data_IF_641962531429
#
_entry.id   IF_641962531429
#
_cell.length_a   1.000
_cell.length_b   1.000
_cell.length_c   1.000
_cell.angle_alpha   90.00
_cell.angle_beta   90.00
_cell.angle_gamma   90.00
#
_symmetry.space_group_name_H-M   'P 1'
#
loop_
_entity.id
_entity.type
_entity.pdbx_description
1 polymer ?
#
# COMPACT_ATOMS: atom_id res chain seq x y z
N UNK A 1 43.58 -33.80 -12.71
CA UNK A 1 43.34 -33.08 -14.32
C UNK A 1 41.88 -34.07 -15.33
N UNK A 2 40.96 -33.85 -14.48
CA UNK A 2 39.70 -33.51 -15.56
C UNK A 2 38.77 -32.23 -15.75
N UNK A 3 39.28 -31.12 -15.01
CA UNK A 3 38.54 -30.24 -14.62
C UNK A 3 38.85 -29.32 -15.95
N UNK A 4 39.56 -29.12 -16.87
CA UNK A 4 40.15 -28.09 -18.32
C UNK A 4 38.60 -28.52 -19.14
N UNK A 5 38.19 -30.04 -19.66
CA UNK A 5 37.47 -30.66 -20.47
C UNK A 5 35.62 -29.35 -20.36
N UNK A 6 35.42 -29.43 -19.28
CA UNK A 6 34.18 -29.22 -19.07
C UNK A 6 33.83 -27.61 -19.53
N UNK A 7 34.76 -26.62 -19.33
CA UNK A 7 34.44 -25.49 -19.67
C UNK A 7 34.57 -25.34 -21.21
N UNK A 8 35.02 -25.64 -22.12
CA UNK A 8 35.37 -25.73 -23.43
C UNK A 8 33.89 -26.60 -24.69
N UNK A 9 33.17 -27.69 -23.85
CA UNK A 9 31.83 -28.10 -24.11
C UNK A 9 30.63 -26.82 -24.17
N UNK A 10 30.46 -26.30 -23.10
CA UNK A 10 29.86 -25.01 -22.84
C UNK A 10 29.60 -24.03 -23.90
N UNK A 11 31.18 -23.68 -24.22
CA UNK A 11 31.65 -22.66 -24.88
C UNK A 11 31.35 -23.07 -26.18
N UNK A 12 31.41 -23.87 -26.74
CA UNK A 12 31.03 -24.19 -28.20
C UNK A 12 29.74 -24.74 -28.49
N UNK A 13 28.62 -25.30 -27.62
CA UNK A 13 27.44 -25.77 -27.56
C UNK A 13 26.56 -23.80 -27.39
N UNK A 14 27.17 -22.98 -27.03
CA UNK A 14 26.26 -21.97 -26.24
C UNK A 14 26.79 -21.57 -27.74
N UNK A 15 27.65 -21.46 -28.69
CA UNK A 15 27.91 -20.27 -29.46
C UNK A 15 27.27 -21.58 -30.89
N UNK A 16 27.67 -22.10 -30.48
CA UNK A 16 26.73 -23.48 -32.05
C UNK A 16 25.20 -23.30 -31.73
N UNK A 17 24.53 -22.98 -30.66
CA UNK A 17 22.94 -22.68 -30.41
C UNK A 17 22.68 -21.31 -30.78
N UNK A 18 23.30 -20.22 -30.52
CA UNK A 18 23.69 -19.30 -31.30
C UNK A 18 23.07 -18.62 -32.75
N UNK A 19 24.40 -19.70 -33.64
CA UNK A 19 24.32 -20.36 -34.81
C UNK A 19 23.56 -20.38 -35.69
N UNK A 20 23.00 -21.86 -34.60
CA UNK A 20 22.10 -22.60 -35.90
C UNK A 20 20.20 -21.65 -35.28
N UNK A 21 19.66 -20.92 -34.61
CA UNK A 21 18.75 -20.02 -34.54
C UNK A 21 18.91 -18.81 -35.34
N UNK A 22 19.33 -18.71 -36.37
CA UNK A 22 19.45 -17.80 -37.65
C UNK A 22 18.52 -18.23 -38.86
N UNK A 23 17.99 -18.55 -38.96
CA UNK A 23 17.04 -18.81 -40.03
C UNK A 23 15.53 -17.68 -40.18
N UNK A 24 16.06 -16.53 -40.32
CA UNK A 24 15.19 -15.48 -40.22
C UNK A 24 15.23 -14.18 -38.93
N UNK A 25 16.13 -14.10 -38.57
CA UNK A 25 16.56 -13.45 -37.37
C UNK A 25 17.84 -12.69 -37.26
N UNK A 26 18.13 -11.23 -37.79
CA UNK A 26 19.51 -10.56 -37.63
C UNK A 26 20.90 -11.37 -36.49
N UNK A 27 21.19 -12.05 -37.26
CA UNK A 27 22.57 -12.63 -36.37
C UNK A 27 22.33 -11.97 -34.81
N UNK A 28 22.77 -13.14 -33.87
CA UNK A 28 23.52 -12.36 -32.62
C UNK A 28 24.63 -11.51 -32.51
N UNK A 29 24.85 -10.80 -32.48
CA UNK A 29 26.01 -9.93 -32.38
C UNK A 29 25.75 -9.27 -31.02
N UNK A 30 26.87 -8.47 -30.51
CA UNK A 30 27.75 -8.16 -29.78
C UNK A 30 26.51 -6.43 -29.51
N UNK A 31 26.83 -5.95 -31.12
CA UNK A 31 26.20 -4.86 -31.08
C UNK A 31 24.41 -4.97 -30.87
N UNK A 32 23.99 -5.93 -31.51
CA UNK A 32 22.52 -6.15 -31.16
C UNK A 32 22.60 -5.98 -29.36
N UNK A 33 22.73 -6.53 -28.91
CA UNK A 33 22.94 -7.37 -27.38
C UNK A 33 23.24 -5.78 -26.83
N UNK A 34 24.34 -5.17 -27.30
CA UNK A 34 24.55 -3.63 -26.60
C UNK A 34 23.22 -2.46 -27.35
N UNK A 35 22.87 -2.38 -28.01
CA UNK A 35 22.00 -1.83 -28.52
C UNK A 35 20.74 -1.92 -27.73
N UNK A 36 20.26 -2.89 -27.81
CA UNK A 36 19.09 -3.32 -27.18
C UNK A 36 19.57 -3.03 -25.29
N UNK A 37 20.72 -3.40 -24.38
CA UNK A 37 21.55 -2.72 -23.42
C UNK A 37 21.00 -1.45 -23.00
N UNK A 38 21.46 -0.78 -24.21
CA UNK A 38 21.42 0.79 -23.63
C UNK A 38 19.71 1.68 -24.30
N UNK A 39 19.10 0.70 -24.87
CA UNK A 39 17.11 0.56 -25.12
C UNK A 39 16.98 1.03 -23.58
N UNK A 40 17.40 -0.07 -23.00
CA UNK A 40 16.65 -0.04 -21.56
C UNK A 40 17.11 0.76 -20.65
N UNK A 41 18.52 0.68 -20.75
CA UNK A 41 19.41 2.14 -19.76
C UNK A 41 18.84 3.17 -20.60
N UNK A 42 18.27 3.95 -21.76
CA UNK A 42 17.53 5.01 -21.61
C UNK A 42 15.73 5.14 -21.21
N UNK A 43 15.39 3.81 -21.27
CA UNK A 43 13.99 4.02 -20.71
C UNK A 43 13.87 4.03 -19.08
N UNK A 44 14.66 3.16 -18.34
CA UNK A 44 15.50 3.21 -17.31
C UNK A 44 15.75 4.67 -16.60
N UNK A 45 16.76 5.50 -17.03
CA UNK A 45 16.87 6.73 -16.94
C UNK A 45 15.88 7.77 -16.15
N UNK A 46 14.98 7.30 -17.16
CA UNK A 46 13.67 8.01 -16.24
C UNK A 46 13.37 8.07 -14.84
N UNK A 47 13.83 6.95 -13.84
CA UNK A 47 13.50 6.68 -12.42
C UNK A 47 15.06 7.88 -11.70
N UNK A 48 15.40 7.76 -12.13
CA UNK A 48 16.69 9.04 -11.45
C UNK A 48 16.34 10.25 -12.35
N UNK A 49 15.91 10.23 -13.29
CA UNK A 49 15.54 11.91 -13.73
C UNK A 49 14.12 12.16 -12.78
N UNK A 50 13.52 11.69 -12.20
CA UNK A 50 12.05 10.98 -11.58
C UNK A 50 12.41 11.80 -9.97
N UNK A 51 13.41 10.68 -9.83
CA UNK A 51 13.76 11.11 -7.89
C UNK A 51 14.72 12.37 -8.09
N UNK A 52 15.28 13.05 -8.94
CA UNK A 52 15.45 14.00 -9.06
C UNK A 52 14.85 15.08 -9.28
N UNK A 53 14.27 15.06 -10.02
CA UNK A 53 12.57 15.86 -9.82
C UNK A 53 12.21 16.42 -8.55
N UNK A 54 11.51 14.97 -8.14
CA UNK A 54 10.84 14.72 -7.23
C UNK A 54 11.25 15.58 -5.23
N UNK A 55 13.03 15.42 -5.56
CA UNK A 55 13.82 15.97 -4.82
C UNK A 55 14.10 17.32 -4.63
N UNK A 56 13.98 17.65 -5.79
CA UNK A 56 14.71 18.94 -6.08
C UNK A 56 13.43 20.36 -6.47
N UNK A 57 12.33 20.02 -6.81
CA UNK A 57 10.99 20.71 -7.28
C UNK A 57 10.20 20.08 -6.49
N UNK A 58 9.41 21.11 -6.22
CA UNK A 58 8.51 21.22 -5.33
C UNK A 58 7.12 21.33 -6.36
N UNK A 59 6.95 20.28 -7.15
CA UNK A 59 6.39 19.46 -7.72
C UNK A 59 4.61 19.04 -7.31
N UNK A 60 3.54 20.10 -7.65
CA UNK A 60 2.10 19.79 -6.80
C UNK A 60 1.71 18.45 -6.86
N UNK A 61 1.06 17.44 -6.30
CA UNK A 61 0.98 15.85 -6.25
C UNK A 61 -0.15 15.93 -7.62
N UNK A 62 -0.58 17.16 -7.64
CA UNK A 62 -2.18 16.69 -8.75
C UNK A 62 -1.32 16.54 -10.36
N UNK A 63 -0.04 17.50 -10.55
CA UNK A 63 0.65 17.47 -11.60
C UNK A 63 1.66 16.32 -12.07
N UNK A 64 1.84 15.31 -10.96
CA UNK A 64 2.65 14.31 -10.63
C UNK A 64 1.30 13.08 -10.88
N UNK A 65 0.33 12.81 -10.42
CA UNK A 65 -0.51 12.32 -10.68
C UNK A 65 -1.12 12.01 -12.24
N UNK A 66 -0.78 13.48 -13.19
CA UNK A 66 -1.62 13.64 -14.36
C UNK A 66 -0.33 13.02 -15.02
N UNK A 67 0.52 13.25 -15.01
CA UNK A 67 1.62 12.36 -15.91
C UNK A 67 2.10 10.99 -15.62
N UNK A 68 1.56 10.37 -14.51
CA UNK A 68 1.30 9.17 -14.00
C UNK A 68 0.17 9.22 -14.86
N UNK A 69 -0.69 9.84 -14.78
CA UNK A 69 -1.93 9.11 -15.85
C UNK A 69 -1.68 9.20 -17.21
N UNK A 70 -1.12 9.70 -17.80
CA UNK A 70 -0.75 10.12 -18.97
C UNK A 70 0.15 8.68 -19.63
N UNK A 71 1.19 8.91 -19.07
CA UNK A 71 2.11 7.47 -18.79
C UNK A 71 1.34 6.03 -18.48
N UNK A 72 0.17 5.80 -17.92
CA UNK A 72 -0.59 4.50 -17.70
C UNK A 72 -1.34 4.69 -18.79
N UNK A 73 -1.70 5.63 -19.43
CA UNK A 73 -2.27 5.71 -20.75
C UNK A 73 -1.48 4.99 -21.71
N UNK A 74 -0.52 5.47 -22.10
CA UNK A 74 0.84 5.05 -22.92
C UNK A 74 1.17 3.51 -22.86
N UNK A 75 1.48 3.48 -21.69
CA UNK A 75 1.09 1.77 -21.62
C UNK A 75 0.09 0.98 -21.79
N UNK A 76 -1.03 1.53 -21.49
CA UNK A 76 -2.31 0.26 -21.89
C UNK A 76 -2.01 0.36 -23.52
N UNK A 77 -1.85 1.31 -23.99
CA UNK A 77 -1.59 1.54 -25.75
C UNK A 77 -0.83 -0.11 -26.07
N UNK A 78 0.18 0.18 -25.53
CA UNK A 78 1.46 -0.70 -25.85
C UNK A 78 1.22 -1.91 -25.38
N UNK A 79 0.39 -2.24 -23.77
CA UNK A 79 0.26 -3.46 -23.94
C UNK A 79 -0.84 -4.04 -24.88
N UNK A 80 -2.11 -3.30 -25.12
CA UNK A 80 -3.57 -3.85 -26.18
C UNK A 80 -2.78 -3.89 -27.50
N UNK A 81 -1.81 -3.14 -28.39
CA UNK A 81 -1.63 -3.43 -29.06
C UNK A 81 -0.34 -3.97 -29.51
N UNK A 82 0.42 -4.17 -28.97
CA UNK A 82 1.85 -4.50 -29.25
C UNK A 82 2.18 -5.91 -28.66
N UNK A 83 1.77 -5.89 -27.51
CA UNK A 83 2.17 -7.53 -26.39
C UNK A 83 0.74 -8.27 -26.46
N UNK A 84 -0.51 -7.66 -26.95
CA UNK A 84 -1.90 -9.08 -26.60
C UNK A 84 -2.01 -8.68 -28.25
N UNK A 85 -2.48 -8.12 -28.58
CA UNK A 85 -2.89 -7.93 -30.49
C UNK A 85 -1.35 -8.53 -31.16
N UNK A 86 -0.61 -7.55 -31.12
CA UNK A 86 0.98 -8.01 -31.97
C UNK A 86 1.30 -9.65 -31.98
N UNK A 87 1.31 -9.82 -30.41
CA UNK A 87 2.33 -10.94 -30.26
C UNK A 87 0.93 -12.43 -30.69
N UNK A 88 -0.41 -12.15 -30.49
CA UNK A 88 -1.22 -13.00 -31.15
C UNK A 88 -1.27 -12.89 -32.34
N UNK A 89 -0.77 -11.89 -33.15
CA UNK A 89 -1.30 -11.93 -35.05
C UNK A 89 0.21 -12.34 -35.63
N UNK A 90 1.65 -12.08 -34.38
CA UNK A 90 2.51 -13.15 -35.02
C UNK A 90 2.75 -14.31 -34.74
N UNK A 91 1.90 -15.13 -33.81
CA UNK A 91 1.51 -16.24 -33.84
C UNK A 91 1.02 -16.90 -35.06
N UNK A 92 -0.05 -16.47 -35.42
CA UNK A 92 -1.31 -16.97 -36.25
C UNK A 92 -0.55 -16.48 -37.35
N UNK A 93 0.35 -15.40 -38.00
CA UNK A 93 1.23 -15.49 -39.20
C UNK A 93 2.13 -16.64 -39.03
N UNK A 94 2.61 -17.08 -38.10
CA UNK A 94 3.64 -18.27 -37.83
C UNK A 94 2.42 -19.58 -37.89
N UNK A 95 1.45 -19.89 -38.52
CA UNK A 95 0.67 -20.95 -38.89
C UNK A 95 0.40 -21.53 -36.94
N UNK A 96 -0.24 -20.92 -36.14
CA UNK A 96 -0.36 -21.28 -35.12
C UNK A 96 -2.03 -21.09 -34.86
N UNK A 97 -2.84 -21.83 -34.80
CA UNK A 97 -4.81 -21.59 -34.90
C UNK A 97 -4.89 -20.29 -34.11
N UNK A 98 -5.88 -19.50 -34.28
CA UNK A 98 -6.18 -18.39 -33.89
C UNK A 98 -6.59 -18.52 -31.92
N UNK A 99 -7.02 -19.86 -32.10
CA UNK A 99 -7.91 -19.92 -30.81
C UNK A 99 -6.54 -20.56 -29.48
N UNK A 100 -5.53 -21.57 -30.21
CA UNK A 100 -4.60 -21.57 -29.49
C UNK A 100 -3.34 -20.14 -29.51
N UNK A 101 -3.15 -19.26 -30.36
CA UNK A 101 -2.32 -18.32 -30.29
C UNK A 101 -3.30 -17.05 -28.88
N UNK A 102 -4.77 -16.99 -29.13
CA UNK A 102 -4.99 -16.37 -27.82
C UNK A 102 -5.28 -17.05 -26.55
N UNK A 103 -5.36 -18.35 -26.59
CA UNK A 103 -4.69 -19.10 -25.31
C UNK A 103 -3.93 -18.66 -24.98
N UNK A 104 -2.60 -18.85 -25.78
CA UNK A 104 -1.35 -18.91 -25.21
C UNK A 104 -0.69 -17.20 -24.16
N UNK A 105 -1.47 -16.34 -25.01
CA UNK A 105 -1.33 -14.77 -25.08
C UNK A 105 -2.41 -14.71 -23.67
N UNK A 106 -3.21 -15.17 -23.75
CA UNK A 106 -3.88 -14.86 -22.40
C UNK A 106 -3.85 -15.21 -20.73
N UNK A 107 -3.58 -16.62 -21.37
CA UNK A 107 -2.89 -17.67 -20.35
C UNK A 107 -1.69 -16.79 -19.93
N UNK A 108 -0.54 -16.44 -20.57
CA UNK A 108 0.61 -15.78 -20.66
C UNK A 108 0.23 -14.10 -19.70
N UNK A 109 -0.39 -13.10 -19.90
CA UNK A 109 -1.39 -12.13 -19.27
C UNK A 109 -1.66 -12.82 -17.70
N UNK A 110 -3.09 -13.66 -17.49
CA UNK A 110 -3.27 -13.88 -16.51
C UNK A 110 -2.05 -14.54 -15.49
N UNK A 111 -1.21 -15.43 -16.02
CA UNK A 111 0.19 -15.72 -15.45
C UNK A 111 0.48 -14.37 -14.50
N UNK A 112 1.08 -13.87 -15.85
CA UNK A 112 2.39 -12.76 -15.35
C UNK A 112 1.26 -11.56 -14.52
N UNK A 113 0.20 -11.46 -14.26
CA UNK A 113 -0.49 -10.85 -13.99
C UNK A 113 -0.35 -11.18 -12.22
N UNK A 114 -0.90 -12.59 -12.26
CA UNK A 114 -0.79 -13.48 -10.91
C UNK A 114 0.90 -13.22 -9.81
N UNK A 115 1.73 -13.38 -10.98
CA UNK A 115 3.27 -13.31 -10.07
C UNK A 115 3.62 -12.27 -9.84
N UNK A 116 2.85 -10.93 -10.66
CA UNK A 116 3.35 -9.89 -10.13
C UNK A 116 2.45 -9.38 -8.78
N UNK A 117 1.23 -9.58 -8.63
CA UNK A 117 0.04 -9.37 -7.85
C UNK A 117 0.87 -10.01 -6.49
N UNK A 118 1.16 -11.20 -6.60
CA UNK A 118 1.85 -12.28 -5.07
C UNK A 118 3.15 -11.71 -4.97
N UNK A 119 3.89 -11.42 -6.31
CA UNK A 119 5.01 -11.04 -5.62
C UNK A 119 5.35 -9.30 -4.99
N UNK A 120 4.19 -8.76 -5.61
CA UNK A 120 4.11 -7.30 -5.05
C UNK A 120 3.71 -7.35 -3.40
N UNK A 121 2.52 -8.33 -3.34
CA UNK A 121 2.12 -8.36 -2.16
C UNK A 121 3.24 -9.17 -1.43
N UNK A 122 3.78 -10.04 -1.33
CA UNK A 122 5.00 -10.28 -0.58
C UNK A 122 6.16 -9.44 0.27
N UNK A 123 6.32 -8.34 -0.93
CA UNK A 123 7.45 -7.33 -0.87
C UNK A 123 7.03 -6.25 0.08
N UNK A 124 5.44 -5.79 -0.06
CA UNK A 124 4.66 -4.69 0.54
C UNK A 124 4.78 -5.29 2.21
N UNK A 125 4.29 -7.03 2.06
CA UNK A 125 4.43 -7.26 3.73
C UNK A 125 5.50 -7.27 3.89
N UNK A 126 6.90 -7.26 3.41
CA UNK A 126 8.02 -7.23 4.06
C UNK A 126 8.32 -6.06 4.07
N UNK A 127 7.90 -4.84 3.99
CA UNK A 127 8.34 -3.57 4.25
C UNK A 127 8.74 -2.84 2.43
N UNK A 128 8.05 -3.35 1.96
CA UNK A 128 8.67 -2.43 0.12
C UNK A 128 6.94 -1.36 0.74
N UNK A 129 6.90 -1.60 0.94
CA UNK A 129 4.95 -0.49 0.67
C UNK A 129 5.29 1.29 0.68
N UNK A 130 6.42 1.49 0.96
CA UNK A 130 7.11 2.87 1.16
C UNK A 130 7.29 3.13 -0.11
N UNK A 131 7.55 2.41 -1.09
CA UNK A 131 7.95 3.03 -3.08
C UNK A 131 6.88 3.11 -3.59
N UNK A 132 5.81 2.90 -2.97
CA UNK A 132 4.88 3.45 -3.89
C UNK A 132 3.69 3.98 -2.83
N UNK A 133 3.66 5.13 -2.89
CA UNK A 133 2.42 6.02 -1.88
C UNK A 133 0.74 5.49 -1.48
N UNK A 134 0.42 4.60 -2.26
CA UNK A 134 -1.05 3.73 -2.61
C UNK A 134 -0.59 3.02 -1.19
N UNK A 135 0.58 2.21 -2.04
CA UNK A 135 0.51 0.99 -1.28
C UNK A 135 1.10 1.44 0.39
N UNK A 136 1.79 2.47 1.04
CA UNK A 136 2.64 2.89 1.89
C UNK A 136 0.92 3.57 2.37
N UNK A 137 0.18 4.28 2.29
CA UNK A 137 -1.02 4.57 2.77
C UNK A 137 -2.33 2.82 2.77
N UNK A 138 -2.41 2.31 2.22
CA UNK A 138 -2.81 0.71 2.17
C UNK A 138 -2.51 0.35 3.55
N UNK A 139 -1.00 0.02 3.68
CA UNK A 139 -0.30 -0.59 4.81
C UNK A 139 -0.27 0.03 6.34
N UNK A 140 -0.25 1.46 6.19
CA UNK A 140 -0.07 1.98 7.01
C UNK A 140 -1.85 2.35 7.54
N UNK A 141 -2.90 2.18 6.84
CA UNK A 141 -4.16 1.90 7.49
C UNK A 141 -4.47 0.32 7.90
N UNK A 142 -3.84 -0.82 7.15
CA UNK A 142 -4.45 -1.51 7.65
C UNK A 142 -3.57 -2.06 8.60
N UNK A 143 -2.33 -1.22 9.38
CA UNK A 143 -1.83 -1.46 10.45
C UNK A 143 -2.60 -0.46 11.85
N UNK A 144 -2.94 0.67 11.59
CA UNK A 144 -3.93 1.17 12.51
C UNK A 144 -4.92 0.42 12.73
N UNK A 145 -6.07 -0.39 11.84
CA UNK A 145 -6.92 -0.99 12.14
C UNK A 145 -6.79 -2.53 12.88
N UNK A 146 -5.85 -3.22 12.45
CA UNK A 146 -5.26 -4.16 13.39
C UNK A 146 -4.59 -3.25 14.58
N UNK A 147 -4.07 -2.72 14.94
CA UNK A 147 -3.79 -2.08 16.62
C UNK A 147 -5.01 -1.59 16.91
N UNK A 148 -6.07 -0.70 16.66
CA UNK A 148 -7.45 -0.38 16.85
C UNK A 148 -7.99 -1.51 17.38
N UNK A 149 -7.91 -2.64 16.49
CA UNK A 149 -9.24 -3.89 16.69
C UNK A 149 -9.06 -4.37 17.96
N UNK A 150 -8.02 -4.31 18.46
CA UNK A 150 -8.01 -5.52 19.80
C UNK A 150 -8.67 -4.42 21.12
N UNK A 151 -8.73 -2.68 20.82
CA UNK A 151 -8.89 -1.52 21.68
C UNK A 151 -10.00 -1.38 21.49
N UNK A 152 -10.77 -1.23 20.21
CA UNK A 152 -12.22 -1.50 19.38
C UNK A 152 -12.92 -2.59 20.15
N UNK A 153 -12.32 -4.03 20.19
CA UNK A 153 -13.41 -4.78 20.50
C UNK A 153 -13.54 -4.56 22.54
N UNK A 154 -12.70 -4.29 23.07
CA UNK A 154 -12.70 -3.81 24.47
C UNK A 154 -13.91 -2.69 24.81
N UNK A 155 -13.08 -1.97 23.85
CA UNK A 155 -14.48 -0.78 24.31
C UNK A 155 -16.06 -1.34 23.75
N UNK A 156 -16.04 -1.96 22.69
CA UNK A 156 -17.21 -2.38 22.63
C UNK A 156 -18.28 -3.54 23.28
N UNK A 157 -16.91 -4.06 24.30
CA UNK A 157 -17.84 -4.76 25.49
C UNK A 157 -18.47 -3.83 26.59
N UNK A 158 -18.45 -2.62 26.71
CA UNK A 158 -19.00 -1.31 27.17
C UNK A 158 -20.44 -1.30 26.18
N UNK A 159 -21.33 -0.92 27.33
CA UNK A 159 -22.83 -0.22 26.58
C UNK A 159 -22.90 0.81 26.51
N UNK A 160 -21.98 1.75 27.17
CA UNK A 160 -21.82 3.55 26.84
C UNK A 160 -20.83 3.31 25.51
N UNK A 161 -20.05 2.90 25.50
CA UNK A 161 -19.05 2.71 24.01
C UNK A 161 -19.87 1.99 22.86
N UNK A 162 -20.47 1.29 22.87
CA UNK A 162 -21.45 -0.10 22.06
C UNK A 162 -22.43 1.30 21.48
N UNK A 163 -23.31 2.16 21.99
CA UNK A 163 -24.24 3.00 22.04
C UNK A 163 -23.85 3.97 20.82
N UNK A 164 -22.51 4.18 20.85
CA UNK A 164 -21.71 5.44 19.75
C UNK A 164 -21.38 4.77 18.63
N UNK A 165 -22.30 5.35 17.31
CA UNK A 165 -22.05 4.96 15.94
C UNK A 165 -20.72 4.74 15.40
N UNK A 166 -20.76 3.03 15.15
CA UNK A 166 -19.33 3.11 14.57
C UNK A 166 -18.57 3.85 13.58
N UNK A 167 -19.41 4.51 12.83
CA UNK A 167 -19.24 5.25 11.87
C UNK A 167 -18.21 6.51 12.23
N UNK A 168 -18.51 6.52 13.88
CA UNK A 168 -17.48 7.51 14.15
C UNK A 168 -16.30 7.79 14.97
N UNK A 169 -16.33 6.54 15.28
CA UNK A 169 -15.11 6.04 16.39
C UNK A 169 -14.34 6.65 15.21
N UNK A 170 -13.89 6.70 14.31
CA UNK A 170 -12.34 6.70 13.80
C UNK A 170 -11.95 8.50 14.41
N UNK A 171 -12.83 9.45 14.62
CA UNK A 171 -12.70 11.16 15.06
C UNK A 171 -12.27 10.29 16.47
N UNK A 172 -12.52 9.33 17.12
CA UNK A 172 -12.21 9.26 18.78
C UNK A 172 -10.76 8.68 19.05
N UNK A 173 -10.12 8.02 18.01
CA UNK A 173 -9.03 7.54 17.88
C UNK A 173 -8.10 8.53 18.43
N UNK A 174 -7.90 9.37 17.93
CA UNK A 174 -6.86 10.43 18.39
C UNK A 174 -6.65 11.26 19.66
N UNK A 175 -7.98 10.98 20.46
CA UNK A 175 -7.87 11.03 22.05
C UNK A 175 -7.88 10.25 23.02
N UNK A 176 -7.36 9.24 22.15
CA UNK A 176 -7.72 7.73 23.22
C UNK A 176 -5.98 7.80 23.67
N UNK A 177 -5.85 8.15 24.85
CA UNK A 177 -4.35 8.01 25.56
C UNK A 177 -4.27 6.76 26.96
N UNK A 178 -3.42 6.26 26.56
CA UNK A 178 -3.33 4.94 27.42
C UNK A 178 -2.15 5.40 28.96
N UNK A 179 -2.67 5.21 29.75
CA UNK A 179 -2.44 5.04 31.35
C UNK A 179 -2.24 3.59 31.74
N UNK A 180 -0.92 3.90 32.73
CA UNK A 180 -0.40 2.47 33.29
C UNK A 180 -0.93 3.42 34.73
N UNK A 181 -1.05 2.54 35.68
CA UNK A 181 -1.31 2.35 37.20
C UNK A 181 -0.85 1.29 38.06
N UNK A 182 0.20 1.83 38.77
CA UNK A 182 0.87 0.84 39.85
C UNK A 182 -0.35 0.13 41.11
N UNK A 183 0.11 -1.14 41.27
CA UNK A 183 -1.10 -1.30 42.38
C UNK A 183 -0.55 -0.76 43.84
N UNK A 184 -1.68 -0.09 44.19
CA UNK A 184 -1.83 0.69 45.55
C UNK A 184 -1.89 2.22 44.92
N UNK A 185 -1.67 2.55 43.56
CA UNK A 185 -2.13 3.95 43.42
C UNK A 185 -3.58 4.15 43.06
N UNK A 186 -4.20 5.51 43.83
CA UNK A 186 -5.17 6.19 42.99
C UNK A 186 -5.54 6.37 41.87
N UNK A 187 -6.32 5.45 41.29
CA UNK A 187 -7.06 6.37 40.04
C UNK A 187 -7.62 7.89 40.10
N UNK A 188 -8.06 8.10 40.92
CA UNK A 188 -8.91 9.30 41.26
C UNK A 188 -9.72 9.23 42.74
N UNK A 189 -9.93 9.93 43.10
CA UNK A 189 -10.99 9.61 44.78
C UNK A 189 -12.06 10.22 44.68
N UNK A 190 -12.72 9.68 45.59
CA UNK A 190 -14.31 10.74 45.60
C UNK A 190 -14.27 12.00 46.19
N UNK A 191 -15.31 12.28 45.48
CA UNK A 191 -15.18 14.17 45.58
C UNK A 191 -13.79 15.33 44.63
N UNK A 192 -13.40 14.33 43.97
CA UNK A 192 -12.38 14.63 42.63
C UNK A 192 -13.19 15.41 41.67
N UNK A 193 -12.72 16.40 41.12
CA UNK A 193 -13.52 16.88 39.45
C UNK A 193 -13.71 15.34 39.08
N UNK A 194 -14.62 15.20 37.98
CA UNK A 194 -14.98 14.33 36.70
C UNK A 194 -14.30 14.58 35.51
N UNK A 195 -12.97 14.54 35.65
CA UNK A 195 -12.00 15.43 34.21
C UNK A 195 -12.01 14.40 33.34
N UNK A 196 -12.30 12.84 33.08
CA UNK A 196 -11.94 12.23 32.36
C UNK A 196 -12.65 10.62 32.31
N UNK A 197 -12.43 9.67 31.47
CA UNK A 197 -13.30 8.31 31.84
C UNK A 197 -12.36 7.58 31.53
N UNK A 198 -12.12 6.35 32.12
CA UNK A 198 -10.94 4.89 32.11
C UNK A 198 -11.97 3.63 31.36
N UNK A 199 -11.26 3.48 30.41
CA UNK A 199 -11.48 1.77 30.46
C UNK A 199 -10.25 1.03 30.50
N UNK A 200 -10.61 -0.36 31.32
CA UNK A 200 -9.76 -1.14 31.91
C UNK A 200 -9.16 -1.73 30.92
N UNK A 201 -7.62 -1.78 30.33
CA UNK A 201 -7.32 -3.11 29.60
C UNK A 201 -6.56 -4.32 29.99
N UNK A 202 -6.13 -3.97 31.02
CA UNK A 202 -5.81 -5.25 31.92
C UNK A 202 -5.57 -4.48 33.59
N UNK A 203 -5.44 -5.88 34.20
CA UNK A 203 -5.72 -5.42 35.79
C UNK A 203 -6.69 -5.54 36.39
N UNK A 204 -7.14 -4.90 37.68
CA UNK A 204 -7.90 -4.70 38.53
C UNK A 204 -7.88 -3.49 39.64
N UNK A 205 -9.34 -3.09 39.74
CA UNK A 205 -9.13 -1.85 40.32
C UNK A 205 -10.51 -2.07 41.63
N UNK A 206 -10.08 -1.77 42.63
CA UNK A 206 -11.09 -1.31 43.91
C UNK A 206 -12.07 -0.26 43.63
N UNK A 207 -13.43 -0.36 43.99
CA UNK A 207 -14.06 0.44 44.27
C UNK A 207 -14.40 0.65 45.54
N UNK A 208 -14.48 2.30 46.23
CA UNK A 208 -14.61 2.25 47.64
C UNK A 208 -15.61 3.65 47.32
N UNK A 209 -16.55 3.84 48.84
CA UNK A 209 -17.15 4.76 48.74
C UNK A 209 -17.20 4.98 50.52
N UNK A 210 -16.82 6.22 50.68
CA UNK A 210 -16.95 6.65 51.98
C UNK A 210 -18.47 7.55 52.78
N UNK A 211 -18.77 7.03 53.56
CA UNK A 211 -20.01 7.20 53.97
C UNK A 211 -19.84 8.90 54.79
N UNK A 212 -20.73 9.42 55.34
CA UNK A 212 -21.22 10.59 55.80
C UNK A 212 -20.58 10.02 57.21
N UNK A 213 -19.93 10.88 57.96
CA UNK A 213 -19.01 10.52 59.06
C UNK A 213 -18.21 9.50 59.25
N UNK A 214 -17.69 9.15 58.44
CA UNK A 214 -16.49 8.39 58.25
C UNK A 214 -15.22 9.57 58.25
N UNK A 215 -14.50 9.49 59.41
CA UNK A 215 -13.67 10.24 60.07
C UNK A 215 -12.06 10.04 58.93
N UNK A 216 -11.47 9.22 58.57
CA UNK A 216 -10.35 8.81 57.60
C UNK A 216 -10.73 7.25 56.85
N UNK A 217 -9.89 7.31 56.21
CA UNK A 217 -9.77 6.14 55.03
C UNK A 217 -10.47 6.15 53.56
N UNK A 218 -9.96 5.37 52.85
CA UNK A 218 -11.02 5.05 51.76
C UNK A 218 -12.14 5.03 51.27
N UNK A 219 -12.86 4.65 52.94
CA UNK A 219 -14.37 4.04 52.60
C UNK A 219 -14.30 2.77 52.83
N UNK A 220 -15.10 2.10 52.37
CA UNK A 220 -15.84 0.60 52.36
C UNK A 220 -15.95 0.10 50.85
N UNK A 221 -15.32 -0.92 50.89
CA UNK A 221 -15.19 -1.58 49.16
C UNK A 221 -16.33 -2.03 48.68
N UNK A 222 -16.60 -1.83 48.19
CA UNK A 222 -18.46 -1.41 47.51
C UNK A 222 -18.35 -2.75 46.01
N UNK A 223 -17.11 -2.76 45.23
CA UNK A 223 -17.25 -3.31 44.15
C UNK A 223 -15.42 -3.40 43.50
N UNK A 224 -15.81 -4.29 42.42
CA UNK A 224 -14.73 -4.13 41.76
C UNK A 224 -14.49 -4.03 40.11
N UNK A 225 -13.81 -3.27 39.75
CA UNK A 225 -13.41 -3.55 38.08
C UNK A 225 -12.37 -3.99 37.78
N UNK A 226 -12.58 -4.43 36.40
CA UNK A 226 -11.79 -5.69 36.08
C UNK A 226 -11.70 -5.02 34.56
N UNK A 227 -10.91 -6.29 33.53
CA UNK A 227 -10.65 -5.74 32.28
C UNK A 227 -12.27 -5.50 31.47
N UNK A 228 -12.19 -4.91 30.44
CA UNK A 228 -13.45 -4.52 29.68
C UNK A 228 -14.18 -3.29 30.31
N UNK A 229 -13.90 -3.22 31.75
CA UNK A 229 -14.79 -2.45 32.03
C UNK A 229 -14.48 -1.14 32.23
N UNK A 230 -15.44 -0.36 31.80
CA UNK A 230 -15.34 1.35 32.28
C UNK A 230 -15.93 2.02 33.23
N UNK A 231 -15.02 3.20 34.01
CA UNK A 231 -15.00 3.86 35.04
C UNK A 231 -15.24 5.34 34.72
N UNK A 232 -15.52 5.72 35.50
CA UNK A 232 -15.58 7.48 35.68
C UNK A 232 -16.51 8.01 34.33
N UNK A 233 -17.52 7.41 34.06
CA UNK A 233 -18.16 7.48 32.62
C UNK A 233 -19.49 8.66 33.16
N UNK A 234 -19.26 8.70 34.24
CA UNK A 234 -20.67 9.87 34.70
C UNK A 234 -19.99 11.42 34.80
N UNK A 235 -18.55 11.08 34.57
CA UNK A 235 -17.50 12.56 34.36
C UNK A 235 -17.89 13.32 32.99
N UNK A 236 -18.10 12.43 31.67
CA UNK A 236 -18.23 12.63 30.42
C UNK A 236 -19.94 12.72 29.65
N UNK A 237 -20.96 12.15 31.14
CA UNK A 237 -22.56 12.75 30.98
C UNK A 237 -23.11 13.39 31.32
N UNK A 238 -22.58 14.04 32.64
CA UNK A 238 -23.27 15.19 33.19
C UNK A 238 -22.31 16.55 34.64
N UNK A 239 -21.11 15.92 33.98
CA UNK A 239 -20.31 17.07 34.80
C UNK A 239 -20.48 16.76 36.23
N UNK A 240 -19.99 16.23 37.12
CA UNK A 240 -20.03 16.20 38.61
C UNK A 240 -18.79 15.83 38.82
N UNK A 241 -18.42 15.92 40.53
CA UNK A 241 -17.37 15.36 41.09
C UNK A 241 -17.64 13.84 41.15
N UNK A 242 -16.47 12.88 41.28
CA UNK A 242 -16.03 11.80 41.78
C UNK A 242 -16.79 10.55 42.78
N UNK A 243 -17.77 10.13 42.37
CA UNK A 243 -18.68 9.49 43.55
C UNK A 243 -18.25 8.59 44.24
N UNK A 244 -17.12 7.98 44.25
CA UNK A 244 -16.10 6.70 44.57
C UNK A 244 -14.55 6.95 44.63
N UNK A 245 -14.04 6.53 45.38
CA UNK A 245 -12.42 6.29 45.01
C UNK A 245 -12.40 5.46 44.61
N UNK A 246 -11.15 4.97 43.69
CA UNK A 246 -10.75 4.21 42.80
C UNK A 246 -9.09 4.08 43.21
N UNK A 247 -9.01 2.34 43.04
CA UNK A 247 -7.80 2.18 43.53
C UNK A 247 -7.41 0.84 43.08
N UNK A 248 -6.37 1.39 42.58
CA UNK A 248 -5.23 -0.23 42.04
C UNK A 248 -5.01 -1.10 42.87
N UNK A 249 -5.99 -2.46 42.33
CA UNK A 249 -5.78 -3.51 43.36
C UNK A 249 -4.31 -4.53 42.74
N UNK A 250 -3.75 -4.11 41.40
CA UNK A 250 -2.63 -4.92 40.51
C UNK A 250 -2.56 -3.79 39.54
N UNK A 251 -1.09 -3.98 39.26
CA UNK A 251 -0.98 -2.67 38.06
C UNK A 251 -1.81 -2.75 36.57
N UNK A 252 -2.28 -2.03 36.81
CA UNK A 252 -3.52 -1.51 35.66
C UNK A 252 -3.14 -1.09 34.51
N UNK A 253 -3.35 -1.18 33.22
CA UNK A 253 -3.22 -0.40 31.87
C UNK A 253 -4.80 -0.24 31.56
N UNK A 254 -4.57 1.01 31.05
CA UNK A 254 -5.87 1.50 30.45
C UNK A 254 -5.75 2.58 29.29
N UNK A 255 -7.40 3.06 29.05
CA UNK A 255 -7.22 4.00 27.90
C UNK A 255 -8.12 4.77 28.71
N UNK A 256 -7.59 6.48 29.11
CA UNK A 256 -7.91 7.53 29.36
C UNK A 256 -9.16 8.26 27.98
N UNK A 257 -9.94 8.67 28.23
CA UNK A 257 -9.89 10.17 27.50
C UNK A 257 -10.77 11.30 28.35
N UNK A 258 -10.14 12.33 28.10
CA UNK A 258 -10.47 13.54 28.74
C UNK A 258 -12.04 14.44 28.40
N UNK A 259 -12.27 14.72 29.55
CA UNK A 259 -14.11 15.18 28.99
C UNK A 259 -13.73 16.47 28.46
N UNK A 260 -12.59 17.30 28.32
CA UNK A 260 -12.54 18.35 26.95
C UNK A 260 -12.67 17.89 25.34
N UNK A 261 -11.89 16.62 25.60
CA UNK A 261 -11.70 16.04 23.97
C UNK A 261 -13.38 15.59 24.01
N UNK A 262 -13.88 14.91 24.71
CA UNK A 262 -15.05 14.02 23.92
C UNK A 262 -16.16 15.31 24.10
N UNK A 263 -15.97 16.49 24.57
CA UNK A 263 -17.07 17.32 24.92
C UNK A 263 -16.74 17.92 23.35
N UNK A 264 -15.29 17.87 23.28
CA UNK A 264 -15.01 19.01 21.59
C UNK A 264 -15.37 17.78 20.62
N UNK A 265 -15.37 16.74 20.25
CA UNK A 265 -16.15 15.36 19.32
C UNK A 265 -17.62 15.36 19.89
N UNK A 266 -18.34 15.82 20.77
CA UNK A 266 -19.68 15.84 20.75
C UNK A 266 -20.11 16.82 20.20
N UNK A 267 -19.53 18.25 19.87
CA UNK A 267 -19.68 19.23 19.11
C UNK A 267 -19.37 19.29 17.72
N UNK A 268 -18.64 18.56 17.19
CA UNK A 268 -18.05 18.47 15.89
C UNK A 268 -18.83 17.12 14.89
N UNK A 269 -19.10 16.07 15.97
CA UNK A 269 -20.30 15.05 15.46
C UNK A 269 -21.41 14.79 15.59
N UNK A 270 -22.54 15.17 14.78
CA UNK A 270 -23.97 15.11 15.06
C UNK A 270 -24.08 13.77 15.25
N UNK A 271 -23.74 12.47 14.73
CA UNK A 271 -24.14 11.43 14.93
C UNK A 271 -23.63 10.94 17.13
N UNK A 272 -22.41 10.92 16.85
CA UNK A 272 -22.48 11.42 18.90
C UNK A 272 -23.09 12.24 19.50
N UNK A 273 -23.50 13.01 19.14
CA UNK A 273 -24.36 14.01 19.74
C UNK A 273 -25.78 13.04 19.61
N UNK A 274 -25.82 12.69 18.83
CA UNK A 274 -27.45 12.43 19.12
C UNK A 274 -27.26 11.33 19.72
N UNK A 275 -26.32 9.93 19.64
CA UNK A 275 -25.89 9.12 21.00
C UNK A 275 -26.12 9.34 22.32
N UNK A 276 -25.16 10.08 22.39
CA UNK A 276 -25.02 11.13 23.98
C UNK A 276 -25.98 11.83 24.50
N UNK A 277 -26.88 12.33 23.67
CA UNK A 277 -28.22 12.79 24.28
C UNK A 277 -29.33 11.42 24.11
N UNK A 278 -29.39 10.39 23.58
CA UNK A 278 -30.01 9.54 23.99
C UNK A 278 -29.85 8.58 25.29
N UNK A 279 -28.06 8.47 25.12
CA UNK A 279 -27.62 7.86 26.56
C UNK A 279 -27.92 8.59 27.70
N UNK A 280 -28.31 9.70 27.84
CA UNK A 280 -28.73 10.82 28.38
C UNK A 280 -30.62 10.28 29.10
N UNK A 281 -31.06 10.29 27.91
CA UNK A 281 -32.53 9.81 28.23
C UNK A 281 -32.66 8.82 28.93
N UNK A 282 -32.22 7.83 28.18
CA UNK A 282 -31.95 6.10 28.54
C UNK A 282 -31.66 6.01 30.13
N UNK A 283 -31.18 6.58 30.75
CA UNK A 283 -30.39 6.82 32.00
C UNK A 283 -31.54 7.23 32.94
N UNK A 284 -32.05 8.40 32.50
CA UNK A 284 -33.30 9.12 33.44
C UNK A 284 -34.27 8.37 33.45
N UNK A 285 -34.67 7.57 32.07
CA UNK A 285 -35.38 6.54 32.06
C UNK A 285 -35.17 5.22 32.67
N UNK A 286 -34.35 5.11 32.94
CA UNK A 286 -33.62 3.27 33.55
C UNK A 286 -33.49 3.21 34.44
N UNK A 287 -34.82 3.85 35.33
CA UNK A 287 -35.56 3.21 36.52
C UNK A 287 -36.47 2.41 35.95
N UNK A 288 -36.78 2.19 34.64
CA UNK A 288 -38.39 1.64 33.58
C UNK A 288 -37.44 1.19 32.49
N UNK A 289 -37.29 -0.27 32.58
CA UNK A 289 -36.61 -1.34 31.12
C UNK A 289 -35.76 -1.15 30.62
N UNK A 290 -34.77 -2.19 30.52
CA UNK A 290 -33.36 -2.34 30.16
C UNK A 290 -33.80 -2.72 28.23
N UNK A 291 -33.42 -2.03 27.19
CA UNK A 291 -33.47 -2.18 25.84
C UNK A 291 -32.03 -1.67 25.36
N UNK A 292 -31.22 -2.51 25.87
CA UNK A 292 -29.59 -2.52 25.36
C UNK A 292 -29.73 -2.16 23.80
N UNK A 293 -29.05 -1.50 23.49
CA UNK A 293 -28.55 -1.33 22.07
C UNK A 293 -28.48 -3.17 21.24
N UNK A 294 -29.44 -3.44 20.57
CA UNK A 294 -29.18 -4.16 19.89
C UNK A 294 -28.13 -4.43 19.11
N UNK A 295 -26.86 -4.39 18.78
CA UNK A 295 -26.04 -4.79 18.32
C UNK A 295 -24.78 -5.42 19.15
N UNK A 296 -24.56 -6.47 18.74
CA UNK A 296 -23.52 -7.05 19.59
C UNK A 296 -22.17 -6.60 19.12
N UNK A 297 -21.28 -6.69 20.64
CA UNK A 297 -19.98 -6.27 20.74
C UNK A 297 -19.09 -6.44 19.54
N UNK A 298 -19.04 -7.95 18.85
CA UNK A 298 -18.19 -8.15 17.88
C UNK A 298 -18.31 -7.25 16.89
N UNK A 299 -19.79 -7.52 16.27
CA UNK A 299 -19.89 -6.40 15.19
C UNK A 299 -19.61 -5.14 14.93
N UNK A 300 -20.05 -4.60 16.80
CA UNK A 300 -19.93 -3.21 16.56
C UNK A 300 -18.22 -2.94 16.66
N UNK A 301 -17.18 -3.50 17.07
CA UNK A 301 -16.20 -3.50 17.09
C UNK A 301 -15.18 -3.49 15.52
N UNK A 302 -15.76 -4.88 14.54
CA UNK A 302 -15.95 -5.21 13.16
C UNK A 302 -15.96 -3.65 12.59
N UNK A 303 -17.45 -2.57 12.93
CA UNK A 303 -17.78 -1.87 11.77
C UNK A 303 -16.91 -0.61 12.54
N UNK A 304 -16.69 -0.24 14.00
CA UNK A 304 -16.11 0.46 13.90
C UNK A 304 -13.86 0.40 13.52
N UNK A 305 -13.79 -0.69 13.36
CA UNK A 305 -12.40 -0.84 12.66
C UNK A 305 -12.46 -0.54 10.74
N UNK A 306 -13.79 -0.98 10.95
CA UNK A 306 -14.15 -0.51 9.28
C UNK A 306 -14.07 0.65 9.09
N UNK A 307 -14.76 1.30 10.08
CA UNK A 307 -14.61 3.15 10.07
C UNK A 307 -13.45 3.65 10.07
N UNK A 308 -12.22 3.60 10.56
CA UNK A 308 -10.70 4.03 10.22
C UNK A 308 -11.09 3.84 8.64
N UNK A 309 -10.56 5.21 8.24
CA UNK A 309 -10.33 5.24 6.74
C UNK A 309 -9.12 6.11 6.68
N UNK A 310 -9.34 7.19 7.15
CA UNK A 310 -8.64 8.23 7.24
C UNK A 310 -7.11 8.20 7.97
N UNK A 311 -6.18 8.67 7.49
CA UNK A 311 -4.49 8.95 8.04
C UNK A 311 -4.09 10.25 7.51
N UNK A 312 -3.55 10.99 8.20
CA UNK A 312 -2.77 12.22 7.94
C UNK A 312 -1.62 11.50 7.38
N UNK A 313 -0.82 12.17 6.95
CA UNK A 313 0.70 12.06 6.13
C UNK A 313 1.54 12.04 6.98
N UNK A 314 1.43 12.45 8.35
CA UNK A 314 2.24 12.46 9.75
C UNK A 314 2.60 10.84 10.17
N UNK A 315 0.62 10.54 10.32
CA UNK A 315 0.74 9.22 10.60
C UNK A 315 0.81 8.01 10.02
N UNK A 316 0.90 7.97 8.81
CA UNK A 316 1.27 7.55 7.60
C UNK A 316 2.80 6.98 7.53
N UNK A 317 3.34 8.48 7.87
CA UNK A 317 5.13 8.05 8.50
C UNK A 317 5.43 7.58 9.54
N UNK A 318 4.92 7.68 10.75
CA UNK A 318 4.77 7.02 11.96
C UNK A 318 5.01 5.73 11.59
N UNK A 319 3.47 5.27 10.95
CA UNK A 319 3.75 3.81 11.48
C UNK A 319 4.49 3.18 10.16
N UNK A 320 5.23 3.84 8.90
CA UNK A 320 5.49 3.06 7.97
C UNK A 320 7.35 2.93 9.09
N UNK A 321 7.63 3.92 9.96
CA UNK A 321 8.83 3.77 10.47
C UNK A 321 8.66 3.24 11.73
N UNK A 322 7.73 2.74 12.52
CA UNK A 322 7.63 2.03 13.59
C UNK A 322 7.67 0.71 12.89
N UNK A 323 6.50 0.26 12.03
CA UNK A 323 6.21 -1.01 11.89
C UNK A 323 6.63 -1.41 10.75
N UNK A 324 7.97 -1.23 9.70
CA UNK A 324 9.14 -1.56 9.21
C UNK A 324 8.47 -1.82 7.69
N UNK A 325 7.24 -0.32 7.64
CA UNK A 325 6.76 -0.47 5.82
C UNK A 325 8.07 -0.16 5.11
N UNK A 326 9.31 0.91 5.51
CA UNK A 326 10.10 1.14 5.14
C UNK A 326 11.56 0.16 4.83
N UNK A 327 11.33 -1.03 4.63
CA UNK A 327 12.45 -1.87 4.47
C UNK A 327 13.22 -1.45 3.63
N UNK A 328 14.51 -1.40 3.36
CA UNK A 328 15.80 -0.54 2.28
C UNK A 328 15.55 -1.84 1.23
N UNK A 329 15.96 -3.35 1.22
CA UNK A 329 15.70 -4.39 0.89
C UNK A 329 14.31 -4.82 0.30
N UNK A 330 13.33 -4.17 0.78
CA UNK A 330 11.95 -4.79 0.14
C UNK A 330 11.73 -3.66 -1.00
N UNK A 331 11.87 -2.36 -0.46
CA UNK A 331 11.56 -1.65 -1.49
C UNK A 331 12.41 -1.54 -3.01
N UNK A 332 13.68 -2.12 -2.87
CA UNK A 332 14.93 -2.43 -3.77
C UNK A 332 14.19 -3.32 -4.69
N UNK A 333 13.91 -4.22 -4.14
CA UNK A 333 13.61 -6.07 -4.48
C UNK A 333 12.12 -5.64 -5.25
N UNK A 334 11.23 -4.72 -4.86
CA UNK A 334 10.17 -4.39 -5.50
C UNK A 334 10.56 -3.54 -6.57
N UNK A 335 11.27 -2.22 -7.06
CA UNK A 335 11.85 -1.75 -8.23
C UNK A 335 11.78 -2.33 -8.82
N UNK A 336 13.02 -3.75 -8.47
CA UNK A 336 13.35 -4.61 -9.42
C UNK A 336 12.24 -4.69 -10.06
N UNK A 337 11.20 -5.66 -9.33
CA UNK A 337 10.43 -6.44 -9.85
C UNK A 337 9.24 -5.39 -10.87
N UNK A 338 9.45 -4.32 -10.82
CA UNK A 338 8.98 -3.17 -11.49
C UNK A 338 9.56 -2.69 -12.74
N UNK A 339 10.27 -3.03 -13.07
CA UNK A 339 11.46 -3.17 -13.77
C UNK A 339 11.38 -4.29 -14.14
N UNK A 340 11.73 -5.61 -14.10
CA UNK A 340 12.20 -6.33 -15.22
C UNK A 340 11.23 -6.81 -16.04
N UNK A 341 9.90 -6.52 -16.09
CA UNK A 341 9.00 -7.27 -17.16
C UNK A 341 9.42 -5.57 -18.67
N UNK A 342 9.34 -4.64 -18.46
CA UNK A 342 9.69 -3.97 -19.52
C UNK A 342 10.79 -4.07 -19.98
N UNK A 343 11.66 -4.09 -19.28
CA UNK A 343 13.42 -4.38 -19.93
C UNK A 343 13.45 -5.63 -20.35
N UNK A 344 13.28 -6.58 -20.03
CA UNK A 344 13.07 -7.91 -20.92
C UNK A 344 12.40 -7.99 -22.18
N UNK A 345 11.13 -7.50 -22.23
CA UNK A 345 10.12 -6.67 -23.56
C UNK A 345 10.95 -6.22 -24.85
N UNK A 346 11.90 -5.15 -23.93
CA UNK A 346 12.65 -4.24 -24.69
C UNK A 346 13.86 -4.89 -25.05
N UNK A 347 14.35 -6.01 -24.49
CA UNK A 347 15.49 -6.91 -25.39
C UNK A 347 15.26 -7.94 -26.40
N UNK A 348 13.60 -8.56 -25.99
CA UNK A 348 12.87 -9.61 -26.53
C UNK A 348 13.02 -9.46 -27.61
N UNK A 349 11.99 -7.58 -28.13
CA UNK A 349 11.50 -7.27 -29.14
C UNK A 349 12.95 -6.76 -30.42
N UNK A 350 13.84 -6.38 -29.22
CA UNK A 350 14.89 -5.78 -30.41
C UNK A 350 15.52 -6.97 -31.07
N UNK A 351 15.52 -6.75 -32.70
CA UNK A 351 15.96 -7.91 -33.31
C UNK A 351 17.08 -7.17 -34.25
N UNK A 352 17.04 -5.77 -34.61
CA UNK A 352 17.74 -4.70 -35.12
C UNK A 352 16.91 -3.20 -35.36
N UNK A 353 17.09 -2.57 -36.59
CA UNK A 353 16.45 -1.15 -36.20
C UNK A 353 15.27 -1.32 -36.95
N UNK A 354 15.18 -2.01 -37.75
CA UNK A 354 13.92 -2.39 -38.42
C UNK A 354 12.47 -2.91 -37.25
N UNK A 355 13.05 -3.90 -36.38
CA UNK A 355 12.46 -4.12 -35.11
C UNK A 355 12.00 -3.13 -34.30
N UNK A 356 12.87 -1.71 -34.35
CA UNK A 356 12.89 -1.37 -32.96
C UNK A 356 11.59 -0.68 -32.88
N UNK A 357 10.93 -0.61 -31.53
CA UNK A 357 9.34 -0.01 -31.04
C UNK A 357 9.16 0.96 -30.06
N UNK A 358 9.55 2.48 -30.51
CA UNK A 358 9.68 3.38 -29.87
C UNK A 358 8.48 3.59 -29.06
N UNK A 359 7.32 2.83 -29.20
CA UNK A 359 6.08 3.59 -28.57
C UNK A 359 5.99 2.53 -26.60
N UNK A 360 6.38 1.40 -27.28
CA UNK A 360 6.97 0.32 -25.83
C UNK A 360 8.13 1.51 -24.91
N UNK A 361 9.48 2.01 -25.54
CA UNK A 361 10.13 2.56 -24.97
C UNK A 361 9.82 4.12 -24.32
N UNK A 362 9.21 4.98 -25.71
CA UNK A 362 8.65 6.04 -24.76
C UNK A 362 7.66 5.80 -23.62
N UNK A 363 6.83 4.68 -24.21
CA UNK A 363 5.47 4.28 -23.09
C UNK A 363 5.83 4.11 -21.58
N UNK A 364 7.56 3.21 -21.03
CA UNK A 364 7.64 2.69 -20.18
C UNK A 364 8.54 3.70 -19.73
N UNK A 365 9.35 4.57 -20.48
CA UNK A 365 9.88 5.69 -19.75
C UNK A 365 9.06 7.17 -19.41
N UNK A 366 7.88 7.27 -20.03
CA UNK A 366 6.64 8.46 -19.27
C UNK A 366 5.72 7.94 -18.03
N UNK A 367 6.53 6.22 -18.23
CA UNK A 367 5.25 5.70 -16.59
C UNK A 367 6.42 5.89 -15.67
N UNK A 368 7.71 5.62 -15.77
CA UNK A 368 8.99 5.38 -14.89
C UNK A 368 9.00 6.85 -13.76
N UNK A 369 9.20 7.63 -15.12
CA UNK A 369 9.42 9.14 -14.48
C UNK A 369 8.18 9.56 -13.25
N UNK A 370 7.31 9.97 -13.52
CA UNK A 370 6.10 10.12 -12.33
C UNK A 370 6.21 9.06 -11.17
N UNK A 371 6.40 8.07 -11.47
CA UNK A 371 6.21 6.92 -10.40
C UNK A 371 8.04 7.35 -9.54
N UNK A 372 8.90 7.65 -10.04
CA UNK A 372 10.17 7.50 -9.25
C UNK A 372 9.82 8.80 -8.80
N UNK A 373 9.70 9.80 -9.27
CA UNK A 373 8.91 11.15 -8.61
C UNK A 373 8.31 11.08 -7.43
N UNK A 374 7.26 10.35 -7.21
CA UNK A 374 6.46 10.07 -6.28
C UNK A 374 6.78 9.38 -5.16
N UNK A 375 7.45 7.77 -5.56
CA UNK A 375 8.48 7.38 -4.79
C UNK A 375 9.55 7.88 -3.80
N UNK A 376 10.07 9.04 -4.61
CA UNK A 376 10.81 9.40 -4.04
C UNK A 376 10.45 10.68 -2.54
N UNK A 377 9.19 11.33 -3.10
CA UNK A 377 8.86 11.90 -1.84
C UNK A 377 8.25 11.20 -1.07
N UNK A 378 7.90 10.05 -0.88
CA UNK A 378 7.69 9.17 -0.14
C UNK A 378 8.45 8.58 0.82
N UNK A 379 9.93 8.45 0.17
CA UNK A 379 10.99 7.88 0.83
C UNK A 379 11.34 8.62 2.02
N UNK A 380 11.76 10.41 1.21
CA UNK A 380 12.31 11.00 1.90
C UNK A 380 11.92 11.07 3.44
N UNK A 381 10.70 11.26 3.77
CA UNK A 381 10.31 11.28 5.10
C UNK A 381 10.26 9.96 5.66
N UNK A 382 9.98 9.03 5.26
CA UNK A 382 10.29 7.87 5.62
C UNK A 382 12.30 7.63 6.32
N UNK A 383 12.78 8.59 6.17
CA UNK A 383 14.05 8.69 6.96
C UNK A 383 15.46 8.28 6.12
N UNK A 384 14.75 8.11 4.83
CA UNK A 384 15.84 7.83 3.69
C UNK A 384 16.32 9.19 2.60
N UNK A 385 18.27 8.74 3.10
CA UNK A 385 18.82 9.98 2.92
C UNK A 385 19.09 10.27 1.25
N UNK A 386 19.24 11.57 0.72
CA UNK A 386 18.87 11.55 -1.14
C UNK A 386 20.14 10.54 -1.77
N UNK A 387 21.15 10.23 -0.98
CA UNK A 387 22.00 9.43 -1.20
C UNK A 387 21.52 7.93 -1.75
N UNK A 388 21.02 7.36 -0.53
CA UNK A 388 20.24 6.14 -0.71
C UNK A 388 19.32 5.56 -1.46
N UNK A 389 18.14 7.35 -1.67
CA UNK A 389 17.35 7.32 -2.86
C UNK A 389 17.88 7.52 -4.20
N UNK A 390 19.18 8.31 -4.32
CA UNK A 390 19.61 7.66 -5.58
C UNK A 390 20.56 6.75 -6.28
N UNK A 391 20.38 5.78 -5.28
CA UNK A 391 21.52 4.18 -5.26
C UNK A 391 20.66 3.43 -5.71
N UNK A 392 19.21 3.50 -4.89
CA UNK A 392 18.38 2.78 -5.12
C UNK A 392 17.76 2.36 -6.47
N UNK A 393 17.67 3.61 -6.96
CA UNK A 393 16.77 4.52 -8.50
C UNK A 393 17.89 4.12 -9.62
N UNK A 394 19.14 4.65 -9.19
CA UNK A 394 20.43 4.39 -10.41
C UNK A 394 20.36 3.19 -10.61
N UNK A 395 20.76 2.01 -9.47
CA UNK A 395 20.60 0.95 -10.00
C UNK A 395 19.96 -0.10 -10.75
N UNK A 396 18.74 -0.09 -10.85
CA UNK A 396 17.67 0.21 -11.75
C UNK A 396 18.50 0.58 -13.40
N UNK A 397 19.13 1.38 -13.71
CA UNK A 397 19.97 1.78 -14.87
C UNK A 397 20.61 0.93 -15.27
N UNK A 398 20.99 -0.12 -14.04
CA UNK A 398 22.38 -1.05 -14.42
C UNK A 398 21.78 -2.45 -14.47
N UNK A 399 20.74 -2.75 -13.78
CA UNK A 399 19.90 -3.81 -13.69
C UNK A 399 18.99 -3.96 -15.01
N UNK A 400 18.01 -2.97 -15.42
CA UNK A 400 17.42 -3.01 -16.43
C UNK A 400 18.33 -3.31 -17.77
N UNK A 401 19.20 -2.66 -18.10
CA UNK A 401 19.90 -3.48 -19.28
C UNK A 401 20.25 -5.09 -18.91
N UNK A 402 20.74 -5.37 -18.15
CA UNK A 402 21.31 -6.63 -17.66
C UNK A 402 19.69 -7.36 -18.31
N UNK A 403 18.91 -7.41 -17.76
CA UNK A 403 17.48 -7.88 -18.09
C UNK A 403 17.05 -7.73 -19.55
N UNK A 404 17.34 -6.40 -20.31
CA UNK A 404 17.13 -6.84 -21.87
C UNK A 404 18.37 -7.40 -22.29
N UNK A 405 19.43 -7.58 -22.11
CA UNK A 405 20.85 -7.98 -22.55
C UNK A 405 20.46 -9.70 -22.53
N UNK A 406 19.58 -10.34 -21.70
CA UNK A 406 19.42 -11.44 -21.00
C UNK A 406 18.28 -11.78 -22.13
N UNK A 407 16.75 -10.60 -22.46
CA UNK A 407 16.33 -11.03 -22.97
C UNK A 407 16.77 -10.96 -24.56
N UNK A 408 17.38 -10.10 -24.94
CA UNK A 408 17.77 -10.00 -26.26
C UNK A 408 18.72 -11.66 -26.95
N UNK A 409 19.37 -11.91 -25.76
CA UNK A 409 19.90 -13.29 -25.79
C UNK A 409 19.34 -14.26 -26.02
N UNK A 410 18.46 -14.76 -25.27
CA UNK A 410 17.38 -15.89 -25.00
C UNK A 410 16.40 -16.25 -25.88
N UNK A 411 15.62 -14.90 -25.60
CA UNK A 411 14.32 -15.14 -26.01
C UNK A 411 13.93 -15.02 -27.37
N UNK A 412 15.02 -14.07 -28.50
CA UNK A 412 14.75 -14.45 -29.88
C UNK A 412 14.85 -16.31 -30.66
N UNK A 413 15.93 -16.78 -29.87
CA UNK A 413 16.25 -18.01 -29.98
C UNK A 413 14.94 -19.18 -29.53
N UNK A 414 14.65 -18.93 -29.01
CA UNK A 414 13.25 -19.42 -28.47
C UNK A 414 12.10 -19.49 -29.33
N UNK A 415 11.66 -21.21 -29.21
CA UNK A 415 10.49 -21.59 -30.30
C UNK A 415 9.19 -20.08 -30.33
N UNK A 416 8.72 -19.79 -31.47
CA UNK A 416 7.95 -18.68 -31.27
C UNK A 416 6.65 -18.75 -30.30
N UNK A 417 6.48 -19.93 -30.12
CA UNK A 417 5.50 -19.95 -28.53
C UNK A 417 5.77 -19.80 -27.63
N UNK A 418 7.12 -19.84 -27.25
CA UNK A 418 7.55 -19.84 -25.90
C UNK A 418 8.09 -18.53 -25.67
N UNK A 419 9.01 -17.33 -26.97
CA UNK A 419 8.56 -16.22 -27.08
C UNK A 419 7.20 -15.07 -26.66
N UNK A 420 5.92 -15.67 -27.77
CA UNK A 420 4.57 -15.51 -27.22
C UNK A 420 4.32 -14.95 -25.87
N UNK A 421 4.55 -16.19 -25.39
CA UNK A 421 4.38 -16.49 -23.95
C UNK A 421 5.41 -15.95 -22.86
N UNK A 422 6.57 -15.04 -23.06
CA UNK A 422 7.24 -14.54 -22.22
C UNK A 422 6.90 -12.90 -22.28
N UNK A 423 6.89 -12.45 -23.56
CA UNK A 423 6.37 -11.92 -24.02
C UNK A 423 4.70 -11.35 -23.59
N UNK A 424 3.77 -12.60 -23.42
CA UNK A 424 2.74 -11.72 -22.98
C UNK A 424 2.69 -11.84 -20.78
N UNK A 425 3.53 -13.12 -20.60
CA UNK A 425 3.99 -12.93 -18.93
C UNK A 425 4.25 -11.56 -18.48
N UNK A 426 5.00 -10.67 -19.87
CA UNK A 426 5.31 -9.22 -19.15
C UNK A 426 4.73 -8.87 -19.05
N UNK A 427 3.67 -8.46 -20.27
CA UNK A 427 2.56 -7.55 -20.46
C UNK A 427 1.52 -8.05 -19.59
N UNK A 428 1.44 -9.28 -18.89
CA UNK A 428 -0.06 -9.53 -17.81
C UNK A 428 0.65 -8.54 -16.39
N UNK A 429 2.09 -8.91 -16.52
CA UNK A 429 2.93 -8.34 -15.15
C UNK A 429 2.92 -6.70 -15.25
N UNK A 430 3.36 -5.94 -16.68
CA UNK A 430 2.96 -4.84 -16.62
C UNK A 430 1.52 -4.25 -16.25
N UNK A 431 0.21 -4.80 -16.92
CA UNK A 431 -1.26 -4.61 -16.67
C UNK A 431 -1.47 -4.71 -15.50
N UNK A 432 -1.00 -5.84 -14.80
CA UNK A 432 -0.95 -5.39 -12.81
C UNK A 432 -0.21 -4.42 -12.19
N UNK A 433 0.60 -4.24 -12.77
CA UNK A 433 1.71 -3.18 -12.12
C UNK A 433 0.61 -1.26 -12.32
N UNK A 434 0.38 -1.51 -13.53
CA UNK A 434 -0.71 -0.29 -14.35
C UNK A 434 -1.86 -0.47 -12.96
N UNK A 435 -2.79 -1.63 -12.84
CA UNK A 435 -4.41 -1.91 -12.25
C UNK A 435 -3.33 -1.42 -10.77
N UNK A 436 -2.62 -1.85 -10.07
CA UNK A 436 -2.78 -2.19 -8.32
C UNK A 436 -1.67 -0.87 -7.96
N UNK A 437 -0.82 0.12 -9.28
CA UNK A 437 0.18 1.45 -8.28
C UNK A 437 -0.48 2.88 -9.59
N UNK A 438 -0.51 2.25 -10.41
CA UNK A 438 -0.63 3.66 -11.15
C UNK A 438 -1.66 4.02 -11.33
N UNK A 439 -2.87 3.61 -11.68
CA UNK A 439 -4.31 3.90 -11.57
C UNK A 439 -4.52 4.58 -10.29
N UNK A 440 -4.93 3.79 -9.34
CA UNK A 440 -4.69 4.04 -7.79
C UNK A 440 -4.31 5.16 -7.76
N UNK A 441 -2.69 4.89 -7.56
CA UNK A 441 -2.68 6.67 -7.48
C UNK A 441 -2.84 7.71 -7.97
N UNK A 442 -2.64 7.76 -9.38
CA UNK A 442 -3.08 8.98 -10.18
C UNK A 442 -4.43 9.05 -10.00
N UNK A 443 -5.89 8.90 -9.69
CA UNK A 443 -6.79 9.06 -9.02
C UNK A 443 -7.07 9.49 -7.78
N UNK A 444 -6.48 9.01 -6.91
CA UNK A 444 -6.20 9.64 -5.60
C UNK A 444 -5.42 11.29 -5.77
N UNK A 445 -4.73 11.33 -5.95
CA UNK A 445 -4.06 12.78 -6.18
C UNK A 445 -4.49 13.60 -6.98
N UNK A 446 -4.65 12.94 -8.49
CA UNK A 446 -5.23 13.72 -9.43
C UNK A 446 -6.68 14.27 -9.49
N UNK A 447 -7.66 13.20 -8.95
CA UNK A 447 -9.28 12.89 -9.11
C UNK A 447 -9.17 13.17 -10.69
N UNK A 448 -10.76 13.29 -10.81
CA UNK A 448 -11.74 13.57 -12.43
C UNK A 448 -10.84 13.38 -13.26
N UNK A 449 -9.62 14.85 -13.23
CA UNK A 449 -9.25 15.03 -14.75
C UNK A 449 -8.12 13.71 -15.03
N UNK A 450 -7.61 13.24 -14.20
CA UNK A 450 -6.78 12.19 -14.54
C UNK A 450 -7.50 11.21 -15.86
N UNK A 451 -8.44 11.03 -15.99
CA UNK A 451 -9.00 10.43 -16.95
C UNK A 451 -8.82 10.78 -18.47
N UNK A 452 -8.87 12.44 -18.62
CA UNK A 452 -8.34 13.28 -19.87
C UNK A 452 -6.82 12.62 -20.05
N UNK A 453 -6.05 12.68 -18.82
CA UNK A 453 -4.77 12.65 -19.17
C UNK A 453 -4.11 11.12 -19.15
N UNK A 454 -4.81 10.32 -18.72
CA UNK A 454 -4.92 8.57 -19.46
C UNK A 454 -5.16 8.81 -20.94
N UNK A 455 -6.06 9.33 -21.33
CA UNK A 455 -6.80 9.10 -22.85
C UNK A 455 -5.68 10.30 -23.69
N UNK A 456 -5.42 10.52 -23.26
CA UNK A 456 -4.12 11.85 -24.48
C UNK A 456 -2.86 11.16 -24.25
N UNK A 457 -2.36 10.41 -22.96
CA UNK A 457 -1.37 9.24 -23.17
C UNK A 457 -1.61 8.54 -24.15
N UNK A 458 -2.56 7.45 -23.82
CA UNK A 458 -3.31 6.52 -24.65
C UNK A 458 -3.15 6.56 -26.55
N UNK A 459 -4.18 8.30 -26.75
CA UNK A 459 -4.07 8.88 -28.24
C UNK A 459 -2.03 8.81 -28.64
N UNK A 460 -1.43 9.67 -27.54
CA UNK A 460 -0.15 9.86 -28.19
C UNK A 460 0.72 8.74 -28.30
N UNK A 461 0.42 7.43 -27.47
CA UNK A 461 1.04 6.28 -28.11
C UNK A 461 0.78 5.53 -29.20
N UNK A 462 -0.53 5.67 -29.34
CA UNK A 462 -1.60 5.10 -30.71
C UNK A 462 -1.17 5.80 -31.96
N UNK A 463 -0.98 7.21 -31.92
CA UNK A 463 -0.15 8.02 -33.11
C UNK A 463 1.12 7.11 -33.10
N UNK A 464 2.00 7.36 -32.48
CA UNK A 464 3.32 6.35 -32.45
C UNK A 464 3.28 5.22 -33.09
N UNK A 465 2.34 4.70 -32.46
CA UNK A 465 2.27 2.94 -33.21
C UNK A 465 1.28 2.78 -34.58
N UNK A 466 0.59 3.89 -35.01
CA UNK A 466 -0.36 4.19 -36.53
C UNK A 466 0.81 4.52 -37.45
N UNK A 467 2.08 5.51 -36.39
CA UNK A 467 3.16 5.86 -37.85
C UNK A 467 4.27 4.87 -37.84
N UNK A 468 4.12 3.51 -37.24
CA UNK A 468 5.14 2.10 -37.50
C UNK A 468 4.52 1.42 -38.35
N UNK A 469 3.35 1.62 -38.68
CA UNK A 469 2.68 0.47 -39.57
C UNK A 469 2.97 1.04 -41.01
N UNK A 470 3.75 2.08 -41.53
CA UNK A 470 3.56 2.34 -42.26
C UNK A 470 5.17 2.54 -43.15
N UNK A 471 5.99 1.59 -42.11
CA UNK A 471 7.11 1.37 -42.67
C UNK A 471 7.11 -0.36 -42.81
#
# INVERSE_FOLDING_TARGET
>A
MPIFFASNVWSLNFVGMLEAGAGGAEALTATRVLIAALLAAIAMSAVVIGAWAGLTFKVGSKVIANILAFGSGALVNALAIDLAFGTTEHLVHSGVPNLTAWAVVAGGFFTGGLIYFSANRMIDSAGGAARHQTNARAFALDKKQELAGGMLELLGKNEVMRSLPPSEIDALIPYLQEIETSAGSYLFKQGDEGDALYLITAGSLGVFVRKEGDMEGDGTRVDGIVQGQVVGEMALLGGGVRNATILAESDVEGIKIDREDFEHLIKESPGMRAAVEQLKQDRVLKNIQREASSMDSSEWAKLATQSIRTMSASEIHDVLAEHGGGNPLAIWMGNILDAIPGSLVIGATFLGMASFNPTLLVAIFLANLPEAMASALTMRPAGYSNGKIYGLWGSLVIIGPVFAAIGNVFLPAAPIELLALFEAIAGGAILALVAQVMFPHAFEEGGDVVSISTIAGFMVAFFLTALDIQK
#
